data_IF_656770270143
#
_entry.id   IF_656770270143
#
_cell.length_a   1.000
_cell.length_b   1.000
_cell.length_c   1.000
_cell.angle_alpha   90.00
_cell.angle_beta   90.00
_cell.angle_gamma   90.00
#
_symmetry.space_group_name_H-M   'P 1'
#
loop_
_entity.id
_entity.type
_entity.pdbx_description
1 polymer ?
#
# COMPACT_ATOMS: atom_id res chain seq x y z
N UNK A 1 -20.09 33.21 61.48
CA UNK A 1 -18.97 33.20 60.81
C UNK A 1 -18.61 33.64 59.90
N UNK A 2 -19.17 34.14 58.94
CA UNK A 2 -19.02 34.31 57.44
C UNK A 2 -17.96 35.69 57.35
N UNK A 3 -17.41 35.86 56.56
CA UNK A 3 -16.92 37.22 55.76
C UNK A 3 -15.60 37.44 55.97
N UNK A 4 -14.89 36.97 55.45
CA UNK A 4 -13.25 37.54 54.69
C UNK A 4 -12.44 36.97 53.44
N UNK A 5 -13.12 36.19 52.77
CA UNK A 5 -12.33 35.62 51.42
C UNK A 5 -13.04 36.03 50.52
N UNK A 6 -14.28 37.36 50.04
CA UNK A 6 -14.72 37.73 48.85
C UNK A 6 -14.36 39.04 48.75
N UNK A 7 -13.53 39.69 49.04
CA UNK A 7 -13.21 41.22 48.22
C UNK A 7 -11.90 40.94 48.24
N UNK A 8 -10.96 40.14 47.86
CA UNK A 8 -9.62 40.34 47.58
C UNK A 8 -9.40 39.38 45.96
N UNK A 9 -10.80 38.90 45.51
CA UNK A 9 -10.36 38.79 43.94
C UNK A 9 -11.57 39.63 42.74
N UNK A 10 -12.07 40.91 43.85
CA UNK A 10 -12.83 41.98 43.10
C UNK A 10 -11.86 43.23 42.49
N UNK A 11 -10.82 42.90 43.29
CA UNK A 11 -9.57 44.16 42.88
C UNK A 11 -8.40 43.49 41.87
N UNK A 12 -8.30 41.98 42.07
CA UNK A 12 -7.03 41.74 40.78
C UNK A 12 -7.93 41.75 39.18
N UNK A 13 -9.11 42.13 39.27
CA UNK A 13 -10.24 41.83 38.19
C UNK A 13 -10.15 43.32 37.42
N UNK A 14 -9.69 44.50 37.79
CA UNK A 14 -9.86 45.77 37.50
C UNK A 14 -8.58 46.10 37.20
N UNK A 15 -7.39 45.60 37.43
CA UNK A 15 -5.84 45.77 36.92
C UNK A 15 -5.35 45.58 35.82
N UNK A 16 -6.35 44.10 35.05
CA UNK A 16 -5.87 43.54 33.85
C UNK A 16 -6.59 43.86 32.65
N UNK A 17 -7.81 44.91 33.45
CA UNK A 17 -8.00 45.96 31.52
C UNK A 17 -7.59 47.28 31.28
N UNK A 18 -6.23 47.37 32.57
CA UNK A 18 -6.24 48.92 31.78
C UNK A 18 -4.83 48.88 30.92
N UNK A 19 -3.99 47.91 31.00
CA UNK A 19 -2.79 47.23 30.11
C UNK A 19 -2.62 47.02 29.16
N UNK A 20 -3.87 47.00 28.15
CA UNK A 20 -4.19 47.03 26.80
C UNK A 20 -4.35 47.71 25.54
N UNK A 21 -4.28 48.91 26.57
CA UNK A 21 -4.45 49.80 25.59
C UNK A 21 -3.96 51.68 25.66
N UNK A 22 -2.53 50.83 25.55
CA UNK A 22 -1.51 51.92 25.05
C UNK A 22 -0.29 51.08 24.80
N UNK A 23 0.00 50.73 23.32
CA UNK A 23 1.08 50.83 23.09
C UNK A 23 0.52 50.48 21.34
N UNK A 24 -0.32 51.35 20.86
CA UNK A 24 -0.35 51.67 19.13
C UNK A 24 -0.39 53.34 19.19
N UNK A 25 0.97 53.24 18.50
CA UNK A 25 1.42 54.29 18.03
C UNK A 25 3.19 54.65 18.10
N UNK A 26 3.88 54.48 16.87
CA UNK A 26 5.17 55.38 16.27
C UNK A 26 5.68 54.01 15.63
N UNK A 27 6.00 53.35 14.70
CA UNK A 27 7.10 53.42 13.78
C UNK A 27 6.70 53.19 12.45
N UNK A 28 6.30 54.17 12.00
CA UNK A 28 6.67 54.44 10.05
C UNK A 28 7.39 55.15 9.74
N UNK A 29 9.00 54.39 9.51
CA UNK A 29 9.50 55.12 8.50
C UNK A 29 11.03 53.95 8.48
N UNK A 30 10.90 53.27 6.76
CA UNK A 30 12.10 53.66 6.32
C UNK A 30 12.72 51.52 6.81
N UNK A 31 11.57 50.72 6.25
CA UNK A 31 11.88 49.50 5.76
C UNK A 31 12.06 49.13 4.49
N UNK A 32 13.06 49.02 3.44
CA UNK A 32 12.70 48.92 2.19
C UNK A 32 12.42 47.41 2.14
N UNK A 33 10.86 47.39 1.10
CA UNK A 33 10.09 46.00 0.94
C UNK A 33 10.90 45.37 0.72
N UNK A 34 12.02 44.19 0.68
CA UNK A 34 11.98 43.34 0.12
C UNK A 34 11.15 42.32 -0.04
N UNK A 35 10.81 42.46 -1.02
CA UNK A 35 9.09 41.21 -1.46
C UNK A 35 9.69 39.80 -1.00
N UNK A 36 9.92 39.65 0.04
CA UNK A 36 9.19 38.28 0.36
C UNK A 36 8.30 37.98 0.18
N UNK A 37 8.36 36.77 -1.34
CA UNK A 37 7.03 36.49 -1.85
C UNK A 37 6.20 35.95 -0.54
N UNK A 38 5.13 35.67 -0.75
CA UNK A 38 4.28 35.01 0.51
C UNK A 38 4.14 33.74 0.67
N UNK A 39 5.03 32.86 0.91
CA UNK A 39 5.24 31.70 1.41
C UNK A 39 4.33 31.04 1.06
N UNK A 40 4.08 30.10 0.15
CA UNK A 40 3.08 28.93 0.01
C UNK A 40 3.47 27.51 0.28
N UNK A 41 2.22 27.47 0.86
CA UNK A 41 2.76 25.84 1.53
C UNK A 41 1.56 24.91 0.81
N UNK A 42 2.15 23.80 0.56
CA UNK A 42 2.10 22.56 -0.48
C UNK A 42 1.90 21.45 0.62
N UNK A 43 0.57 21.13 0.97
CA UNK A 43 0.70 20.08 1.41
C UNK A 43 0.26 18.87 0.87
N UNK A 44 1.56 17.87 1.71
CA UNK A 44 1.19 15.81 0.72
C UNK A 44 0.91 15.62 1.91
N UNK A 45 0.02 14.16 1.39
CA UNK A 45 -0.33 13.12 2.44
C UNK A 45 -0.45 11.89 1.59
N UNK A 46 0.12 10.99 2.15
CA UNK A 46 0.45 9.36 1.82
C UNK A 46 0.72 8.10 3.37
N UNK A 47 0.73 7.54 2.95
CA UNK A 47 0.96 5.74 3.60
C UNK A 47 2.44 5.46 3.71
N UNK A 48 3.55 6.49 3.58
CA UNK A 48 4.51 6.12 3.75
C UNK A 48 5.35 6.86 5.32
N UNK A 49 4.83 6.50 6.47
CA UNK A 49 5.85 7.23 7.29
C UNK A 49 7.60 6.66 8.08
N UNK A 50 8.03 6.00 7.04
CA UNK A 50 9.40 6.33 7.32
C UNK A 50 9.63 6.81 6.37
N UNK A 51 10.29 8.25 6.05
CA UNK A 51 11.03 9.38 5.29
C UNK A 51 12.21 8.87 5.15
N UNK A 52 13.31 8.25 6.26
CA UNK A 52 14.70 8.11 6.09
C UNK A 52 15.28 6.83 5.91
N UNK A 53 14.45 6.09 4.53
CA UNK A 53 14.70 4.23 3.62
C UNK A 53 13.68 4.74 2.79
N UNK A 54 14.42 3.69 1.90
CA UNK A 54 13.21 3.13 0.48
C UNK A 54 12.55 4.35 -0.12
N UNK A 55 11.25 3.97 -0.24
CA UNK A 55 10.47 5.20 -0.79
C UNK A 55 10.32 5.86 -0.11
N UNK A 56 10.04 6.41 0.97
CA UNK A 56 10.31 7.69 1.75
C UNK A 56 11.38 8.41 1.66
N UNK A 57 12.37 8.10 1.24
CA UNK A 57 13.56 8.84 1.18
C UNK A 57 13.62 9.33 -0.01
N UNK A 58 13.43 8.69 -1.28
CA UNK A 58 12.80 9.20 -2.67
C UNK A 58 12.21 10.12 -2.35
N UNK A 59 10.75 10.10 -1.64
CA UNK A 59 9.47 11.20 -1.62
C UNK A 59 10.73 12.77 -1.09
N UNK A 60 11.17 11.94 -0.03
CA UNK A 60 11.98 13.48 0.35
C UNK A 60 12.92 14.50 -0.36
N UNK A 61 14.19 13.62 -1.32
CA UNK A 61 14.30 13.91 -2.35
C UNK A 61 13.92 14.48 -3.30
N UNK A 62 13.16 13.81 -3.72
CA UNK A 62 12.03 14.92 -4.34
C UNK A 62 11.39 16.38 -4.10
N UNK A 63 10.81 16.06 -2.77
CA UNK A 63 10.28 17.18 -2.12
C UNK A 63 11.58 18.59 -1.76
N UNK A 64 12.77 17.96 -1.56
CA UNK A 64 13.90 18.81 -1.58
C UNK A 64 14.00 19.63 -2.76
N UNK A 65 14.54 18.88 -3.77
CA UNK A 65 14.77 19.41 -5.27
C UNK A 65 13.92 20.31 -5.95
N UNK A 66 12.25 20.18 -5.73
CA UNK A 66 11.45 20.69 -6.01
C UNK A 66 11.45 22.04 -5.58
N UNK A 67 11.66 22.06 -4.10
CA UNK A 67 12.07 23.29 -3.23
C UNK A 67 13.04 24.29 -3.66
N UNK A 68 14.04 23.38 -4.18
CA UNK A 68 15.03 24.29 -4.75
C UNK A 68 14.85 25.06 -5.65
N UNK A 69 13.58 24.24 -6.80
CA UNK A 69 13.13 25.11 -8.02
C UNK A 69 12.27 25.88 -7.29
N UNK A 70 11.40 26.23 -6.30
CA UNK A 70 10.08 27.04 -6.22
C UNK A 70 10.47 27.56 -4.72
N UNK A 71 11.55 28.13 -4.17
CA UNK A 71 12.06 28.88 -2.93
C UNK A 71 10.62 29.18 -2.11
N UNK A 72 10.10 30.01 -2.57
CA UNK A 72 8.98 30.74 -2.11
C UNK A 72 8.01 29.22 -1.52
N UNK A 73 8.30 28.46 -2.00
CA UNK A 73 7.08 26.81 -1.61
C UNK A 73 8.16 25.95 -0.58
N UNK A 74 6.95 25.95 0.52
CA UNK A 74 7.21 24.98 1.40
C UNK A 74 6.45 23.56 1.40
N UNK A 75 6.91 22.50 1.47
CA UNK A 75 6.34 21.24 1.69
C UNK A 75 6.06 20.45 2.78
N UNK A 76 4.76 20.54 3.47
CA UNK A 76 4.25 19.68 4.70
C UNK A 76 3.89 18.48 4.41
N UNK A 77 4.29 17.40 4.96
CA UNK A 77 3.99 16.21 4.63
C UNK A 77 3.33 15.51 6.15
N UNK A 78 2.42 14.66 5.82
CA UNK A 78 1.60 13.96 6.89
C UNK A 78 1.60 12.71 5.93
N UNK A 79 1.84 11.30 7.15
CA UNK A 79 1.98 10.38 6.63
C UNK A 79 1.02 8.85 8.01
N UNK A 80 0.27 8.25 7.46
CA UNK A 80 -0.27 7.10 7.95
C UNK A 80 0.25 5.45 7.83
N UNK A 81 -0.23 4.56 8.30
CA UNK A 81 -0.18 3.51 7.93
C UNK A 81 -1.01 3.10 7.40
N UNK A 82 -0.89 2.50 6.11
CA UNK A 82 -2.44 1.79 5.07
C UNK A 82 -4.06 1.95 5.33
N UNK A 83 -4.41 1.35 6.25
CA UNK A 83 -5.53 1.52 7.03
C UNK A 83 -6.14 2.96 7.47
N UNK A 84 -5.15 3.35 8.41
CA UNK A 84 -5.34 4.82 9.08
C UNK A 84 -5.61 5.44 7.96
N UNK A 85 -4.22 5.43 6.74
CA UNK A 85 -4.56 6.26 5.70
C UNK A 85 -5.83 7.05 4.72
N UNK A 86 -6.46 5.45 4.56
CA UNK A 86 -7.53 5.23 3.81
C UNK A 86 -8.73 6.06 4.89
N UNK A 87 -8.79 5.75 6.01
CA UNK A 87 -9.99 6.58 6.74
C UNK A 87 -9.73 7.87 6.84
N UNK A 88 -8.45 8.25 7.15
CA UNK A 88 -8.38 9.74 7.06
C UNK A 88 -8.65 10.57 5.89
N UNK A 89 -8.46 9.72 4.82
CA UNK A 89 -8.79 10.75 3.34
C UNK A 89 -10.29 10.80 3.20
N UNK A 90 -11.10 9.75 3.83
CA UNK A 90 -12.55 9.42 3.66
C UNK A 90 -12.95 10.54 4.62
N UNK A 91 -12.54 11.32 5.56
CA UNK A 91 -12.78 12.07 6.74
C UNK A 91 -12.63 13.16 5.83
N UNK A 92 -11.00 13.68 5.41
CA UNK A 92 -10.14 14.86 5.03
C UNK A 92 -11.37 15.49 3.53
N UNK A 93 -12.16 14.28 2.97
CA UNK A 93 -12.77 14.49 1.64
C UNK A 93 -14.38 15.08 1.93
N UNK A 94 -14.81 14.61 2.91
CA UNK A 94 -16.36 15.25 3.88
C UNK A 94 -16.03 16.52 4.18
N UNK A 95 -14.91 16.76 4.97
CA UNK A 95 -14.51 18.10 5.59
C UNK A 95 -13.85 18.61 4.60
N UNK A 96 -13.76 18.58 3.43
CA UNK A 96 -13.23 19.55 2.47
C UNK A 96 -11.58 20.16 3.00
N UNK A 97 -11.03 19.04 3.03
CA UNK A 97 -9.36 19.02 3.82
C UNK A 97 -8.54 18.31 3.26
N UNK A 98 -8.58 17.73 2.35
CA UNK A 98 -7.46 16.62 1.47
C UNK A 98 -6.19 17.36 1.35
N UNK A 99 -5.04 16.95 1.41
CA UNK A 99 -4.27 17.53 0.88
C UNK A 99 -3.75 18.36 -0.57
N UNK A 100 -2.98 19.00 -1.05
CA UNK A 100 -3.02 19.06 -2.11
C UNK A 100 -2.41 17.93 -3.08
N UNK A 101 -1.63 17.43 -2.66
CA UNK A 101 -1.17 16.54 -3.46
C UNK A 101 -0.94 14.75 -2.54
N UNK A 102 -1.82 13.85 -2.83
CA UNK A 102 -1.68 12.74 -2.45
C UNK A 102 -1.40 11.54 -2.79
N UNK A 103 -0.68 10.55 -2.16
CA UNK A 103 -0.66 9.65 -2.57
C UNK A 103 -2.12 8.06 -1.98
N UNK A 104 -2.44 7.90 -3.37
CA UNK A 104 -3.79 6.92 -2.67
C UNK A 104 -4.10 5.78 -3.72
N UNK A 105 -4.85 5.03 -3.59
CA UNK A 105 -5.16 3.70 -4.62
C UNK A 105 -5.93 3.90 -6.14
N UNK A 106 -5.43 3.16 -6.82
CA UNK A 106 -6.24 3.79 -7.91
C UNK A 106 -7.89 2.28 -7.72
N UNK A 107 -7.90 2.06 -6.72
CA UNK A 107 -9.05 0.91 -6.54
C UNK A 107 -9.76 1.27 -7.02
N UNK A 108 -11.25 0.92 -7.55
CA UNK A 108 -12.95 1.70 -7.53
C UNK A 108 -13.43 1.37 -6.04
N UNK A 109 -13.19 1.16 -5.16
CA UNK A 109 -13.44 0.84 -3.55
C UNK A 109 -12.91 2.23 -2.79
N UNK A 110 -11.97 2.97 -3.18
CA UNK A 110 -11.19 3.81 -3.44
C UNK A 110 -11.34 5.17 -4.08
N UNK A 111 -10.71 5.14 -5.16
CA UNK A 111 -10.59 6.73 -5.70
C UNK A 111 -12.00 6.73 -6.63
N UNK A 112 -12.66 5.54 -6.30
CA UNK A 112 -14.08 5.80 -7.04
C UNK A 112 -14.90 6.63 -6.84
N UNK A 113 -15.29 6.53 -5.42
CA UNK A 113 -16.00 8.00 -4.25
C UNK A 113 -15.38 9.08 -4.38
N UNK A 114 -13.93 9.55 -4.61
CA UNK A 114 -13.80 10.68 -4.59
C UNK A 114 -13.79 11.44 -5.96
N UNK A 115 -13.26 10.47 -7.10
CA UNK A 115 -13.65 10.99 -8.75
C UNK A 115 -15.22 11.33 -8.26
N UNK A 116 -16.21 10.74 -8.21
CA UNK A 116 -17.43 11.24 -7.87
C UNK A 116 -18.16 12.50 -7.27
N UNK A 117 -17.35 12.16 -6.44
CA UNK A 117 -17.27 13.69 -5.21
C UNK A 117 -16.58 15.00 -5.98
N UNK A 118 -16.01 14.42 -6.83
CA UNK A 118 -15.31 15.50 -7.41
C UNK A 118 -14.24 16.15 -6.94
N UNK A 119 -13.54 15.41 -5.89
CA UNK A 119 -12.74 16.10 -4.98
C UNK A 119 -11.21 15.96 -5.46
N UNK A 120 -11.29 15.02 -6.58
CA UNK A 120 -9.91 15.35 -7.71
C UNK A 120 -9.67 15.82 -8.75
N UNK A 121 -9.11 16.17 -9.46
CA UNK A 121 -8.90 16.76 -10.17
C UNK A 121 -8.15 16.24 -11.46
N UNK A 122 -8.80 16.21 -12.54
CA UNK A 122 -8.58 15.63 -13.99
C UNK A 122 -7.42 15.72 -14.52
N UNK A 123 -6.44 14.71 -15.05
CA UNK A 123 -5.24 15.01 -15.73
C UNK A 123 -5.26 14.96 -16.82
N UNK A 124 -4.28 15.51 -17.54
CA UNK A 124 -4.13 15.74 -19.19
C UNK A 124 -3.14 14.26 -19.14
N UNK A 125 -3.47 13.27 -19.91
CA UNK A 125 -2.84 12.15 -20.05
C UNK A 125 -1.80 12.51 -21.14
N UNK A 126 -1.96 13.11 -21.95
CA UNK A 126 -0.95 13.05 -22.97
C UNK A 126 0.20 13.96 -22.17
N UNK A 127 0.07 14.91 -21.13
CA UNK A 127 1.13 15.00 -20.25
C UNK A 127 1.71 14.21 -19.81
N UNK A 128 1.36 12.93 -19.44
CA UNK A 128 1.93 11.96 -18.37
C UNK A 128 2.19 10.91 -19.15
N UNK A 129 1.70 10.53 -20.43
CA UNK A 129 2.34 9.72 -21.82
C UNK A 129 3.69 9.55 -22.03
N UNK A 130 4.42 10.79 -22.18
CA UNK A 130 5.79 11.07 -22.15
C UNK A 130 6.60 10.47 -21.64
N UNK A 131 6.48 10.56 -20.24
CA UNK A 131 7.28 9.95 -18.52
C UNK A 131 7.40 8.44 -18.92
N UNK A 132 7.48 7.67 -19.91
CA UNK A 132 7.71 6.14 -20.41
C UNK A 132 6.53 5.23 -19.22
N UNK A 133 5.37 5.60 -18.83
CA UNK A 133 4.64 4.83 -18.50
C UNK A 133 4.27 3.22 -19.59
N UNK A 134 4.42 1.91 -18.86
CA UNK A 134 3.84 0.43 -18.91
C UNK A 134 2.71 0.79 -19.87
N UNK A 135 2.29 0.05 -20.53
CA UNK A 135 0.89 0.23 -21.54
C UNK A 135 0.62 -0.10 -20.44
N UNK A 136 -0.68 0.12 -20.01
CA UNK A 136 -2.40 -0.27 -19.48
C UNK A 136 -1.99 0.39 -17.90
N UNK A 137 -0.95 0.97 -18.01
CA UNK A 137 -0.74 1.56 -16.65
C UNK A 137 -1.43 2.80 -16.18
N UNK A 138 -1.76 3.71 -17.25
CA UNK A 138 -2.64 5.06 -17.07
C UNK A 138 -4.20 4.68 -17.30
N UNK A 139 -4.31 3.70 -17.99
CA UNK A 139 -5.88 3.05 -18.11
C UNK A 139 -6.45 3.36 -17.11
N UNK A 140 -5.80 2.32 -15.73
CA UNK A 140 -6.36 1.82 -14.51
C UNK A 140 -7.09 2.95 -13.74
N UNK A 141 -6.55 4.38 -14.14
CA UNK A 141 -6.96 5.38 -13.39
C UNK A 141 -7.50 6.45 -14.13
N UNK A 142 -8.49 5.73 -15.16
CA UNK A 142 -9.51 6.40 -15.77
C UNK A 142 -10.81 6.04 -15.60
N UNK A 143 -11.32 7.38 -15.23
CA UNK A 143 -13.11 7.19 -14.99
C UNK A 143 -13.68 8.44 -16.11
N UNK A 144 -15.00 7.89 -16.27
CA UNK A 144 -15.64 8.80 -17.67
C UNK A 144 -14.93 9.14 -18.53
N UNK A 145 -13.85 8.78 -19.26
CA UNK A 145 -12.81 9.11 -20.16
C UNK A 145 -12.13 10.57 -19.55
N UNK A 146 -11.66 10.73 -18.61
CA UNK A 146 -10.67 11.39 -17.94
C UNK A 146 -9.92 10.75 -16.92
N UNK A 147 -8.27 10.98 -16.82
CA UNK A 147 -7.35 10.41 -15.89
C UNK A 147 -7.64 11.34 -14.75
N UNK A 148 -7.90 10.14 -13.49
CA UNK A 148 -7.88 11.01 -12.12
C UNK A 148 -6.28 11.08 -11.56
N UNK A 149 -5.62 9.71 -11.66
CA UNK A 149 -4.05 9.57 -10.77
C UNK A 149 -2.90 9.41 -11.76
N UNK A 150 -1.64 9.03 -11.37
CA UNK A 150 -0.66 8.72 -11.88
C UNK A 150 0.18 7.47 -10.94
N UNK A 151 -0.19 6.43 -11.39
CA UNK A 151 0.57 5.05 -10.70
C UNK A 151 1.72 5.31 -10.76
N UNK A 152 2.73 4.74 -9.67
CA UNK A 152 3.60 4.98 -9.83
C UNK A 152 4.59 3.36 -9.24
N UNK A 153 3.76 2.83 -9.07
CA UNK A 153 4.09 1.01 -8.72
C UNK A 153 3.55 0.44 -9.88
N UNK A 154 4.52 -1.05 -10.22
CA UNK A 154 4.41 -2.40 -10.98
C UNK A 154 4.02 -3.11 -9.87
N UNK A 155 2.75 -3.53 -9.24
CA UNK A 155 2.41 -4.14 -8.27
C UNK A 155 2.49 -5.77 -8.73
N UNK A 156 3.53 -6.71 -8.26
CA UNK A 156 3.42 -7.77 -8.26
C UNK A 156 3.20 -8.82 -7.16
N UNK A 157 2.53 -10.06 -6.61
CA UNK A 157 2.19 -10.13 -5.25
C UNK A 157 3.21 -11.75 -5.94
N UNK A 158 4.38 -11.97 -4.36
CA UNK A 158 5.54 -12.81 -4.53
C UNK A 158 5.65 -13.22 -2.94
N UNK A 159 6.47 -14.09 -2.90
CA UNK A 159 7.04 -14.78 -1.47
C UNK A 159 8.48 -13.89 -1.74
N UNK A 160 9.37 -13.50 -0.25
CA UNK A 160 10.70 -12.95 -0.17
C UNK A 160 10.78 -14.53 0.64
N UNK A 161 11.95 -14.49 0.38
CA UNK A 161 12.61 -16.00 1.30
C UNK A 161 14.15 -15.78 2.01
N UNK A 162 14.00 -16.17 2.80
CA UNK A 162 15.98 -16.27 3.61
C UNK A 162 16.26 -17.19 3.40
N UNK A 163 17.56 -17.39 2.00
CA UNK A 163 18.16 -18.62 1.82
C UNK A 163 18.97 -19.18 3.04
N UNK A 164 19.67 -18.27 3.93
CA UNK A 164 20.37 -19.16 5.08
C UNK A 164 19.34 -19.53 5.78
N UNK A 165 18.21 -19.21 6.20
CA UNK A 165 17.29 -19.67 6.91
C UNK A 165 16.90 -21.23 6.64
N UNK A 166 16.50 -21.08 4.77
CA UNK A 166 16.22 -22.14 4.40
C UNK A 166 17.65 -23.56 4.46
N UNK A 167 18.51 -23.29 4.28
CA UNK A 167 20.19 -23.83 4.45
C UNK A 167 20.02 -24.64 5.91
N UNK A 168 19.69 -23.70 7.04
CA UNK A 168 19.98 -23.85 8.27
C UNK A 168 18.58 -24.99 8.56
N UNK A 169 17.84 -24.91 7.44
CA UNK A 169 16.43 -26.26 7.90
C UNK A 169 16.87 -27.00 7.46
N UNK A 170 17.68 -27.44 6.54
CA UNK A 170 18.15 -28.30 5.20
C UNK A 170 16.49 -28.75 4.18
N UNK A 171 16.35 -27.34 4.03
CA UNK A 171 14.88 -27.46 2.94
C UNK A 171 15.16 -26.31 1.61
N UNK A 172 15.09 -27.16 0.38
CA UNK A 172 15.07 -26.54 -0.75
C UNK A 172 14.00 -25.29 -0.54
N UNK A 173 14.09 -24.28 -1.98
CA UNK A 173 12.79 -23.24 -1.66
C UNK A 173 12.17 -23.98 -2.73
N UNK A 174 10.73 -23.45 -2.20
CA UNK A 174 9.29 -24.05 -2.60
C UNK A 174 9.23 -23.82 -4.10
N UNK A 175 8.37 -24.68 -4.63
CA UNK A 175 8.18 -24.34 -6.15
C UNK A 175 6.65 -24.94 -5.78
N UNK A 176 5.79 -25.82 -4.96
CA UNK A 176 4.11 -26.00 -4.72
C UNK A 176 4.36 -25.25 -3.09
N UNK A 177 3.13 -25.19 -2.93
CA UNK A 177 2.42 -24.97 -1.38
C UNK A 177 2.38 -26.04 -0.96
N UNK A 178 2.74 -27.22 -1.28
CA UNK A 178 2.76 -28.49 -0.75
C UNK A 178 4.10 -28.82 -0.30
N UNK A 179 5.14 -28.42 -0.94
CA UNK A 179 6.50 -27.81 -0.56
C UNK A 179 6.64 -27.05 0.86
N UNK A 180 5.92 -26.38 1.15
CA UNK A 180 5.82 -24.77 2.14
C UNK A 180 5.64 -25.87 3.53
N UNK A 181 4.09 -26.90 3.49
CA UNK A 181 3.78 -28.03 4.14
C UNK A 181 4.65 -28.36 4.68
N UNK A 182 5.20 -29.29 3.93
CA UNK A 182 6.29 -30.40 3.82
C UNK A 182 7.66 -29.92 4.92
N UNK A 183 7.78 -28.47 4.78
CA UNK A 183 8.97 -28.05 5.51
C UNK A 183 8.95 -27.42 6.53
N UNK A 184 7.61 -27.48 6.81
CA UNK A 184 7.28 -26.49 8.10
C UNK A 184 7.56 -27.03 9.71
N UNK A 185 7.41 -28.72 9.63
CA UNK A 185 8.20 -29.19 10.92
C UNK A 185 9.82 -28.91 10.84
N UNK A 186 10.14 -28.90 9.98
CA UNK A 186 11.80 -28.92 9.90
C UNK A 186 12.26 -27.31 10.37
N UNK A 187 11.82 -26.22 9.43
CA UNK A 187 11.94 -25.23 10.23
C UNK A 187 11.10 -24.90 12.01
N UNK A 188 10.10 -25.59 12.00
CA UNK A 188 9.76 -25.70 13.81
C UNK A 188 10.96 -26.15 14.72
N UNK A 189 11.54 -26.84 13.79
CA UNK A 189 12.34 -27.49 14.86
C UNK A 189 13.70 -26.90 15.36
N UNK A 190 13.88 -25.82 14.07
CA UNK A 190 15.07 -24.91 14.59
C UNK A 190 14.43 -23.44 14.90
N UNK A 191 13.14 -23.64 15.81
CA UNK A 191 12.29 -22.37 16.08
C UNK A 191 12.36 -21.27 14.96
N UNK A 192 12.23 -21.47 14.04
CA UNK A 192 11.94 -20.62 12.57
C UNK A 192 10.30 -20.42 12.42
N UNK A 193 9.63 -19.53 12.14
CA UNK A 193 8.71 -19.41 11.48
C UNK A 193 8.49 -19.67 10.26
N UNK A 194 7.70 -20.69 9.57
CA UNK A 194 7.66 -20.76 8.30
C UNK A 194 7.38 -19.43 7.50
N UNK A 195 6.04 -19.08 7.55
CA UNK A 195 5.99 -18.06 6.18
C UNK A 195 5.10 -16.92 7.75
N UNK A 196 5.49 -15.68 7.52
CA UNK A 196 4.87 -14.54 8.07
C UNK A 196 3.96 -13.36 6.52
N UNK A 197 2.53 -12.91 7.25
CA UNK A 197 2.18 -11.99 6.38
C UNK A 197 1.33 -10.80 7.50
N UNK A 198 0.93 -10.09 6.94
CA UNK A 198 -0.13 -9.04 7.78
C UNK A 198 -1.68 -9.92 7.43
N UNK A 199 -2.16 -9.97 9.01
CA UNK A 199 -3.66 -10.79 8.76
C UNK A 199 -4.68 -9.57 9.52
N UNK A 200 -3.69 -8.64 10.46
CA UNK A 200 -5.01 -7.70 11.25
C UNK A 200 -5.61 -6.35 9.59
N UNK A 201 -5.05 -6.39 8.54
CA UNK A 201 -5.55 -5.57 7.73
C UNK A 201 -6.21 -6.05 6.85
N UNK A 202 -5.93 -7.70 7.09
CA UNK A 202 -6.93 -8.97 6.35
C UNK A 202 -6.78 -8.14 4.64
N UNK A 203 -6.18 -7.58 3.72
CA UNK A 203 -5.96 -7.19 2.63
C UNK A 203 -5.10 -8.34 2.00
N UNK A 204 -4.05 -8.61 2.38
CA UNK A 204 -3.15 -9.75 2.51
C UNK A 204 -3.54 -11.00 2.23
N UNK A 205 -4.76 -11.25 3.14
CA UNK A 205 -5.36 -12.60 3.15
C UNK A 205 -6.48 -12.78 1.64
N UNK A 206 -6.70 -11.54 1.37
CA UNK A 206 -8.08 -11.71 0.20
C UNK A 206 -7.08 -11.93 -0.50
N UNK A 207 -5.35 -11.16 -0.76
CA UNK A 207 -4.70 -11.35 -2.12
C UNK A 207 -4.68 -12.98 -2.25
N UNK A 208 -4.35 -13.24 -1.06
CA UNK A 208 -3.63 -14.55 -0.70
C UNK A 208 -4.66 -15.58 -1.15
N UNK A 209 -5.91 -15.39 -1.03
CA UNK A 209 -7.24 -16.16 -1.80
C UNK A 209 -7.55 -16.21 -3.29
N UNK A 210 -7.26 -14.46 -3.60
CA UNK A 210 -7.28 -14.69 -4.63
C UNK A 210 -6.31 -15.38 -5.44
N UNK A 211 -4.96 -15.33 -5.60
CA UNK A 211 -3.73 -16.28 -6.08
C UNK A 211 -3.87 -17.64 -5.84
N UNK A 212 -4.45 -18.03 -4.46
CA UNK A 212 -4.38 -19.86 -4.76
C UNK A 212 -5.81 -20.13 -5.20
N UNK A 213 -6.65 -19.48 -5.42
CA UNK A 213 -7.96 -19.64 -6.28
C UNK A 213 -7.59 -19.66 -7.43
N UNK A 214 -6.68 -18.76 -8.12
CA UNK A 214 -6.23 -18.84 -9.56
C UNK A 214 -5.40 -20.10 -9.73
N UNK A 215 -4.49 -20.61 -8.70
CA UNK A 215 -3.44 -21.71 -8.73
C UNK A 215 -4.38 -23.12 -8.95
N UNK A 216 -5.70 -23.44 -8.27
CA UNK A 216 -6.40 -23.63 -8.36
C UNK A 216 -7.27 -23.95 -9.50
N UNK A 217 -7.75 -22.75 -10.36
CA UNK A 217 -9.29 -22.41 -11.32
C UNK A 217 -8.02 -22.60 -12.54
N UNK A 218 -6.68 -22.09 -12.77
CA UNK A 218 -5.76 -21.98 -13.98
C UNK A 218 -6.09 -20.13 -14.53
N UNK A 219 -6.85 -19.32 -14.28
CA UNK A 219 -7.19 -17.95 -14.65
C UNK A 219 -7.39 -17.40 -13.11
N UNK A 220 -7.59 -16.11 -12.95
CA UNK A 220 -8.20 -14.93 -12.25
C UNK A 220 -9.99 -14.89 -12.42
N UNK A 221 -9.79 -15.34 -13.86
CA UNK A 221 -11.74 -15.14 -14.24
C UNK A 221 -12.57 -15.89 -13.55
N UNK A 222 -12.48 -16.46 -12.75
CA UNK A 222 -13.55 -17.01 -11.84
C UNK A 222 -13.94 -16.10 -10.58
N UNK A 223 -13.00 -15.15 -10.50
CA UNK A 223 -13.28 -14.04 -9.17
C UNK A 223 -13.83 -13.23 -9.82
N UNK A 224 -13.86 -12.69 -10.66
CA UNK A 224 -14.04 -11.26 -11.80
C UNK A 224 -15.50 -11.68 -12.04
N UNK A 225 -15.57 -13.12 -12.59
CA UNK A 225 -16.92 -13.59 -12.50
C UNK A 225 -17.87 -13.70 -11.54
N UNK A 226 -17.57 -14.34 -10.61
CA UNK A 226 -18.14 -14.25 -8.99
C UNK A 226 -18.53 -12.51 -8.67
N UNK A 227 -17.72 -11.56 -9.14
CA UNK A 227 -18.08 -10.60 -8.46
C UNK A 227 -19.15 -9.87 -9.34
N UNK A 228 -19.39 -9.74 -10.59
CA UNK A 228 -19.93 -9.75 -11.74
C UNK A 228 -21.12 -10.43 -11.75
N UNK A 229 -21.41 -11.15 -10.73
CA UNK A 229 -22.64 -12.39 -10.53
C UNK A 229 -22.83 -13.56 -11.71
N UNK A 230 -21.87 -13.64 -12.64
CA UNK A 230 -21.32 -14.03 -13.45
C UNK A 230 -21.40 -15.87 -13.42
N UNK A 231 -20.85 -16.17 -11.63
CA UNK A 231 -20.61 -17.15 -11.00
C UNK A 231 -20.74 -16.83 -10.15
N UNK A 232 -20.41 -17.80 -8.82
CA UNK A 232 -21.03 -17.42 -7.28
C UNK A 232 -19.35 -18.15 -6.04
N UNK A 233 -19.61 -16.97 -5.53
CA UNK A 233 -18.50 -17.84 -4.56
C UNK A 233 -18.90 -18.89 -4.07
N UNK A 234 -19.68 -19.63 -4.30
CA UNK A 234 -20.56 -21.18 -3.56
C UNK A 234 -20.24 -22.27 -4.45
N UNK A 235 -19.53 -21.70 -5.63
CA UNK A 235 -19.31 -22.80 -6.31
C UNK A 235 -17.97 -23.39 -5.83
N UNK A 236 -17.81 -24.97 -6.91
CA UNK A 236 -16.67 -25.63 -5.66
C UNK A 236 -15.07 -25.24 -6.10
N UNK A 237 -14.59 -24.58 -6.59
CA UNK A 237 -13.12 -24.14 -6.75
C UNK A 237 -12.98 -23.15 -5.61
N UNK A 238 -13.81 -22.29 -5.71
CA UNK A 238 -13.82 -21.55 -4.32
C UNK A 238 -14.04 -22.38 -2.85
N UNK A 239 -15.37 -23.22 -2.84
CA UNK A 239 -14.97 -23.57 -1.51
C UNK A 239 -13.63 -24.76 -1.21
N UNK A 240 -13.19 -25.65 -2.47
CA UNK A 240 -11.74 -25.61 -2.27
C UNK A 240 -11.02 -24.88 -2.06
N UNK A 241 -10.46 -23.84 -2.44
CA UNK A 241 -9.66 -22.51 -2.49
C UNK A 241 -9.72 -22.31 -0.84
N UNK A 242 -10.90 -22.23 0.15
CA UNK A 242 -11.12 -21.90 1.49
C UNK A 242 -10.35 -22.98 1.99
N UNK A 243 -11.20 -24.32 1.84
CA UNK A 243 -10.39 -25.40 2.27
C UNK A 243 -9.03 -25.62 2.55
N UNK A 244 -8.46 -25.63 1.28
CA UNK A 244 -7.34 -25.47 1.04
C UNK A 244 -6.42 -24.47 2.00
N UNK A 245 -6.76 -22.96 2.47
CA UNK A 245 -5.93 -22.08 3.20
C UNK A 245 -6.55 -22.42 4.39
N UNK A 246 -7.59 -23.12 4.10
CA UNK A 246 -7.54 -23.64 5.86
C UNK A 246 -6.47 -24.71 6.77
N UNK A 247 -5.91 -25.14 5.53
CA UNK A 247 -5.54 -26.56 5.87
C UNK A 247 -3.81 -26.14 5.98
N UNK A 248 -3.19 -25.18 5.07
CA UNK A 248 -2.34 -24.29 5.58
C UNK A 248 -2.24 -23.95 6.30
N UNK A 249 -3.34 -23.39 7.54
CA UNK A 249 -3.53 -22.89 8.96
C UNK A 249 -3.58 -23.83 9.95
N UNK A 250 -3.66 -24.90 9.50
CA UNK A 250 -3.70 -26.29 10.43
C UNK A 250 -2.57 -27.05 10.60
N UNK A 251 -1.91 -26.78 9.62
CA UNK A 251 -0.12 -27.30 8.78
C UNK A 251 0.50 -26.26 9.69
N UNK A 252 -0.13 -25.38 10.20
CA UNK A 252 0.85 -24.03 11.06
C UNK A 252 1.99 -23.68 10.28
N UNK A 253 1.77 -23.31 8.55
CA UNK A 253 2.75 -22.82 7.61
C UNK A 253 2.77 -21.12 8.44
N UNK A 254 2.01 -20.55 8.88
CA UNK A 254 1.84 -18.85 9.39
C UNK A 254 2.49 -18.62 10.83
N UNK A 255 2.73 -17.44 11.08
CA UNK A 255 2.68 -17.51 12.85
C UNK A 255 1.47 -17.25 13.19
N UNK A 256 1.65 -17.92 14.83
CA UNK A 256 0.40 -17.67 15.84
C UNK A 256 -0.07 -16.78 15.61
N UNK A 257 -0.02 -15.47 15.88
CA UNK A 257 -0.68 -14.05 15.99
C UNK A 257 -1.11 -13.46 14.34
N UNK A 258 -1.01 -14.11 13.69
CA UNK A 258 -1.25 -14.19 12.33
C UNK A 258 -2.40 -12.50 12.23
N UNK A 259 -3.96 -13.39 13.01
CA UNK A 259 -4.39 -11.88 12.31
C UNK A 259 -4.39 -10.57 13.29
N UNK A 260 -3.51 -10.88 14.28
CA UNK A 260 -2.98 -9.41 14.88
C UNK A 260 -1.74 -8.96 14.56
N UNK A 261 -0.85 -9.39 13.86
CA UNK A 261 -0.03 -9.26 13.30
C UNK A 261 -0.13 -8.13 12.53
N UNK A 262 -0.06 -6.73 12.50
CA UNK A 262 -0.22 -5.95 11.69
C UNK A 262 1.33 -5.75 10.44
N UNK A 263 1.26 -5.17 9.34
CA UNK A 263 2.07 -4.78 8.53
C UNK A 263 3.91 -4.70 9.02
N UNK A 264 4.13 -3.35 10.02
CA UNK A 264 5.14 -3.43 10.54
C UNK A 264 5.71 -4.62 11.20
N UNK A 265 5.10 -5.39 12.05
CA UNK A 265 5.68 -6.53 12.65
C UNK A 265 5.59 -7.27 11.85
N UNK A 266 4.57 -8.26 10.84
CA UNK A 266 5.03 -8.81 10.01
C UNK A 266 6.42 -8.87 9.30
N UNK A 267 6.82 -7.31 8.79
CA UNK A 267 7.95 -6.85 8.20
C UNK A 267 9.08 -7.23 8.97
N UNK A 268 8.70 -6.44 10.67
CA UNK A 268 9.78 -6.79 11.45
C UNK A 268 10.42 -8.43 11.56
N UNK A 269 9.35 -9.38 11.60
CA UNK A 269 9.90 -10.51 12.24
C UNK A 269 10.68 -11.04 10.76
N UNK A 270 10.20 -11.16 9.16
CA UNK A 270 11.41 -11.28 8.36
C UNK A 270 12.21 -10.86 8.75
N UNK A 271 12.82 -9.66 8.80
CA UNK A 271 14.08 -8.75 8.51
C UNK A 271 14.73 -9.17 9.80
N UNK A 272 14.19 -9.26 11.43
CA UNK A 272 15.20 -10.11 11.87
C UNK A 272 15.15 -11.19 11.89
N UNK A 273 15.74 -12.26 10.51
CA UNK A 273 15.53 -13.27 10.31
C UNK A 273 14.76 -14.09 11.14
N UNK A 274 13.75 -13.95 11.67
CA UNK A 274 12.95 -15.32 12.30
C UNK A 274 11.58 -15.89 11.33
N UNK A 275 11.28 -15.34 10.47
CA UNK A 275 10.78 -16.42 9.56
C UNK A 275 11.50 -16.88 8.55
N UNK A 276 11.18 -17.67 7.65
CA UNK A 276 11.77 -18.66 6.26
C UNK A 276 11.14 -17.33 5.53
N UNK A 277 9.84 -16.88 5.29
CA UNK A 277 9.55 -16.38 4.21
C UNK A 277 8.40 -15.13 4.66
N UNK A 278 8.59 -14.27 3.68
CA UNK A 278 7.21 -13.35 3.97
C UNK A 278 6.21 -12.76 2.54
N UNK A 279 5.10 -13.61 2.69
CA UNK A 279 4.00 -13.45 2.09
C UNK A 279 4.02 -11.94 1.43
N UNK A 280 4.44 -11.24 0.24
CA UNK A 280 4.15 -10.24 0.41
C UNK A 280 3.97 -9.20 -1.34
N UNK A 281 3.98 -8.23 -1.30
CA UNK A 281 4.19 -7.76 -2.65
C UNK A 281 5.57 -7.05 -3.22
N UNK A 282 5.89 -6.87 -4.78
CA UNK A 282 7.03 -6.32 -4.82
C UNK A 282 7.36 -5.04 -4.58
N UNK A 283 6.64 -4.13 -3.99
CA UNK A 283 6.65 -2.60 -2.69
C UNK A 283 7.93 -2.79 -2.22
N UNK A 284 7.68 -4.15 -1.26
CA UNK A 284 8.76 -4.76 -0.51
C UNK A 284 10.11 -4.79 -1.02
N UNK A 285 10.18 -4.52 -2.44
CA UNK A 285 11.67 -4.79 -2.94
C UNK A 285 12.96 -4.13 -2.19
N UNK A 286 12.60 -2.60 -1.66
CA UNK A 286 13.21 -2.21 -0.86
C UNK A 286 14.16 -2.88 0.72
N UNK A 287 13.08 -4.42 0.88
CA UNK A 287 14.07 -5.05 2.24
C UNK A 287 15.36 -5.03 1.60
N UNK A 288 16.09 -5.17 0.43
CA UNK A 288 17.62 -5.36 -0.25
C UNK A 288 18.00 -4.80 0.13
N UNK A 289 17.89 -3.19 0.75
CA UNK A 289 19.22 -1.94 0.23
C UNK A 289 18.90 -1.95 2.26
N UNK A 290 17.63 -1.94 2.68
CA UNK A 290 16.89 -1.50 4.40
C UNK A 290 18.09 -1.28 5.05
N UNK A 291 19.16 -0.29 5.42
CA UNK A 291 20.04 -0.57 6.62
C UNK A 291 19.43 -0.66 7.88
N UNK A 292 18.43 -0.51 8.37
CA UNK A 292 17.42 -1.17 9.40
C UNK A 292 18.03 -2.89 9.51
N UNK A 293 18.10 -3.33 8.69
CA UNK A 293 17.96 -4.62 8.69
C UNK A 293 19.54 -5.56 8.35
N UNK A 294 20.00 -6.70 9.21
CA UNK A 294 21.66 -6.73 9.29
C UNK A 294 22.07 -7.15 7.65
N UNK A 295 23.16 -6.68 7.60
CA UNK A 295 23.87 -7.46 5.66
C UNK A 295 23.88 -8.62 5.68
N UNK A 296 23.13 -9.82 6.93
CA UNK A 296 23.54 -11.45 6.63
C UNK A 296 22.07 -11.16 6.23
N UNK A 297 21.00 -10.64 6.76
CA UNK A 297 19.45 -10.65 5.73
C UNK A 297 19.40 -9.91 4.86
N UNK A 298 19.99 -9.00 4.56
CA UNK A 298 20.25 -8.06 2.85
C UNK A 298 20.44 -9.42 2.00
N UNK A 299 22.29 -9.92 2.08
CA UNK A 299 22.73 -10.97 1.40
C UNK A 299 22.16 -12.22 1.16
N UNK A 300 21.39 -12.39 2.25
CA UNK A 300 20.39 -14.07 1.88
C UNK A 300 19.00 -13.58 1.62
N UNK A 301 18.56 -12.43 1.45
CA UNK A 301 17.16 -12.00 0.62
C UNK A 301 17.04 -12.95 -0.66
N UNK A 302 15.90 -13.18 -0.84
CA UNK A 302 15.79 -13.61 -2.11
C UNK A 302 14.20 -13.40 -1.96
N UNK A 303 13.76 -13.60 -3.37
CA UNK A 303 12.24 -14.26 -4.31
C UNK A 303 12.10 -14.63 -4.80
N UNK A 304 10.82 -15.00 -4.83
CA UNK A 304 10.35 -16.40 -5.70
C UNK A 304 8.83 -15.87 -6.13
N UNK A 305 8.70 -16.19 -7.22
CA UNK A 305 7.15 -16.48 -7.67
C UNK A 305 6.23 -16.93 -6.64
N UNK A 306 4.83 -16.88 -6.61
CA UNK A 306 3.94 -17.08 -6.02
C UNK A 306 3.80 -19.20 -6.23
N UNK A 307 4.26 -19.94 -5.37
CA UNK A 307 3.94 -21.02 -5.64
C UNK A 307 2.67 -21.97 -6.06
N UNK A 308 2.91 -23.08 -7.72
CA UNK A 308 1.88 -23.76 -7.91
C UNK A 308 0.80 -24.55 -6.68
N UNK A 309 -0.06 -24.74 -6.71
CA UNK A 309 -0.93 -25.57 -6.12
C UNK A 309 -0.65 -27.42 -6.79
N UNK A 310 -0.64 -28.13 -5.67
CA UNK A 310 -0.16 -29.71 -7.09
C UNK A 310 -2.13 -29.46 -7.46
N UNK A 311 -1.68 -30.76 -8.63
CA UNK A 311 -3.10 -30.85 -9.05
C UNK A 311 -4.26 -29.86 -9.90
N UNK A 312 -3.53 -28.48 -9.03
CA UNK A 312 -4.45 -26.91 -9.69
C UNK A 312 -4.28 -27.08 -11.06
N UNK A 313 -4.66 -25.91 -11.63
CA UNK A 313 -4.57 -25.77 -13.40
C UNK A 313 -3.57 -24.43 -13.69
N UNK A 314 -3.71 -23.67 -12.58
CA UNK A 314 -2.44 -22.20 -12.45
C UNK A 314 -1.25 -22.91 -12.73
N UNK A 315 -0.23 -21.38 -13.19
CA UNK A 315 1.03 -21.76 -13.45
C UNK A 315 1.68 -20.70 -12.58
N UNK A 316 3.13 -20.48 -12.18
CA UNK A 316 3.49 -19.77 -11.01
C UNK A 316 3.69 -18.65 -11.82
N UNK A 317 3.53 -17.97 -13.26
CA UNK A 317 3.25 -17.19 -13.98
C UNK A 317 2.10 -16.67 -14.70
N UNK A 318 1.60 -17.49 -14.10
CA UNK A 318 0.26 -16.47 -13.35
C UNK A 318 -0.02 -15.18 -12.52
N UNK A 319 0.34 -14.40 -12.81
CA UNK A 319 0.56 -13.34 -11.57
C UNK A 319 -0.85 -12.50 -11.11
N UNK A 320 -0.97 -12.66 -10.16
CA UNK A 320 -1.81 -11.23 -9.09
C UNK A 320 -0.72 -9.87 -9.46
N UNK A 321 -0.94 -9.47 -9.97
CA UNK A 321 -0.34 -7.69 -10.57
C UNK A 321 -0.97 -7.21 -11.34
N UNK A 322 -0.80 -5.86 -10.60
CA UNK A 322 -1.59 -4.18 -11.01
C UNK A 322 -0.66 -2.85 -11.12
N UNK A 323 -1.14 -2.24 -11.52
CA UNK A 323 -0.72 -1.21 -11.70
C UNK A 323 -1.04 -0.07 -10.15
N UNK A 324 -0.09 -0.01 -9.35
CA UNK A 324 -0.63 0.73 -7.83
C UNK A 324 -0.14 1.97 -7.64
N UNK A 325 -0.37 2.50 -6.28
CA UNK A 325 0.60 3.45 -5.46
C UNK A 325 0.00 5.08 -6.36
N UNK A 326 -1.00 5.20 -6.72
CA UNK A 326 -1.49 6.78 -7.39
C UNK A 326 -0.82 7.79 -7.20
N UNK A 327 -0.28 8.58 -7.34
CA UNK A 327 -0.66 10.38 -6.73
C UNK A 327 -1.87 11.06 -7.25
N UNK A 328 -2.42 11.45 -6.74
CA UNK A 328 -3.64 12.48 -6.77
C UNK A 328 -3.41 13.38 -6.53
N UNK A 329 -4.55 14.71 -7.43
CA UNK A 329 -4.10 16.22 -6.84
C UNK A 329 -5.79 16.35 -6.72
N UNK A 330 -5.78 17.06 -5.31
CA UNK A 330 -7.04 17.69 -4.98
C UNK A 330 -7.79 19.05 -5.74
N UNK A 331 -8.94 18.71 -5.96
CA UNK A 331 -9.60 19.50 -7.08
C UNK A 331 -10.24 21.11 -6.74
N UNK A 332 -9.56 21.37 -5.19
CA UNK A 332 -10.36 22.19 -3.96
C UNK A 332 -9.15 22.51 -3.87
N UNK A 333 -8.05 22.37 -4.20
CA UNK A 333 -6.62 22.92 -3.88
C UNK A 333 -6.40 24.56 -4.45
N UNK A 334 -6.07 25.34 -3.03
CA UNK A 334 -6.14 27.27 -3.59
C UNK A 334 -4.48 27.30 -4.54
N UNK A 335 -3.64 25.77 -4.53
CA UNK A 335 -2.56 25.48 -5.38
C UNK A 335 -2.61 24.49 -6.46
N UNK A 336 -3.77 24.99 -6.92
CA UNK A 336 -3.53 23.22 -7.93
C UNK A 336 -3.05 23.65 -9.21
N UNK A 337 -2.82 24.56 -9.58
CA UNK A 337 -1.21 24.35 -10.56
C UNK A 337 0.09 24.19 -10.48
N UNK A 338 0.31 24.58 -8.61
CA UNK A 338 1.97 24.13 -8.13
C UNK A 338 1.55 22.82 -8.34
N UNK A 339 0.47 21.56 -7.65
CA UNK A 339 0.30 21.01 -7.31
C UNK A 339 0.23 19.85 -8.48
N UNK A 340 -0.31 20.24 -9.50
CA UNK A 340 -0.40 19.51 -10.85
C UNK A 340 1.29 19.77 -11.37
N UNK A 341 2.32 21.08 -11.33
CA UNK A 341 3.59 20.94 -11.34
C UNK A 341 4.25 20.05 -10.95
N UNK A 342 3.96 20.15 -9.38
CA UNK A 342 4.58 19.02 -8.44
C UNK A 342 4.68 17.09 -9.00
N UNK A 343 3.19 17.27 -9.46
CA UNK A 343 2.97 15.92 -9.94
C UNK A 343 3.90 15.47 -11.09
N UNK A 344 3.64 16.03 -12.30
CA UNK A 344 4.55 16.20 -13.71
C UNK A 344 6.32 16.26 -13.06
N UNK A 345 6.62 16.99 -11.94
CA UNK A 345 8.12 16.41 -11.79
C UNK A 345 8.35 15.66 -11.16
N UNK A 346 7.30 15.03 -10.25
CA UNK A 346 7.35 13.72 -9.25
C UNK A 346 7.56 12.56 -10.53
N UNK A 347 6.63 12.90 -11.64
CA UNK A 347 6.85 11.35 -13.04
C UNK A 347 7.79 11.60 -13.52
N UNK A 348 8.41 12.56 -13.61
CA UNK A 348 9.45 12.57 -14.44
C UNK A 348 10.78 12.22 -13.62
N UNK A 349 10.94 12.28 -12.47
CA UNK A 349 12.28 11.95 -11.62
C UNK A 349 11.86 10.42 -10.94
N UNK A 350 11.04 10.38 -10.59
CA UNK A 350 10.46 9.08 -9.51
C UNK A 350 10.93 7.84 -9.78
N UNK A 351 10.89 7.37 -11.21
CA UNK A 351 11.03 5.91 -12.04
C UNK A 351 12.81 5.63 -11.68
N UNK A 352 13.89 7.03 -12.18
CA UNK A 352 15.00 6.94 -12.31
C UNK A 352 15.45 6.38 -10.64
N UNK A 353 14.60 7.53 -9.43
CA UNK A 353 15.26 7.42 -7.81
C UNK A 353 14.75 6.52 -7.48
N UNK A 354 13.94 5.67 -7.88
CA UNK A 354 13.04 4.82 -7.16
C UNK A 354 13.70 3.37 -7.32
N UNK A 355 14.18 2.88 -8.77
CA UNK A 355 15.07 2.06 -9.58
C UNK A 355 16.35 2.40 -9.07
N UNK A 356 16.87 3.30 -8.69
CA UNK A 356 18.67 4.01 -8.09
C UNK A 356 18.47 3.09 -7.37
N UNK A 357 17.80 3.55 -6.03
CA UNK A 357 18.12 3.31 -4.53
C UNK A 357 17.05 1.67 -4.27
N UNK A 358 16.59 1.02 -5.32
CA UNK A 358 16.10 -0.13 -5.12
C UNK A 358 14.45 -0.25 -4.41
N UNK A 359 14.08 1.41 -4.17
CA UNK A 359 12.88 1.47 -3.35
C UNK A 359 11.73 0.77 -3.26
N UNK A 360 11.06 0.62 -4.84
CA UNK A 360 10.23 -0.16 -5.53
C UNK A 360 10.21 -0.49 -6.71
N UNK A 361 9.18 -1.35 -7.44
CA UNK A 361 9.00 -1.39 -8.70
C UNK A 361 8.12 -0.60 -9.20
N UNK A 362 8.96 0.76 -10.08
CA UNK A 362 7.98 1.35 -10.54
C UNK A 362 7.08 1.19 -11.83
N UNK A 363 6.06 2.05 -12.18
CA UNK A 363 4.78 1.85 -13.02
C UNK A 363 5.30 1.87 -14.52
N UNK A 364 6.87 3.15 -14.69
CA UNK A 364 7.39 3.38 -15.55
C UNK A 364 8.32 1.59 -16.07
N UNK A 365 8.70 2.36 -17.41
CA UNK A 365 10.03 0.73 -17.58
C UNK A 365 10.72 1.64 -17.24
N UNK A 366 11.91 0.56 -16.75
CA UNK A 366 12.98 0.73 -16.24
C UNK A 366 13.74 -0.35 -17.03
N UNK A 367 15.39 -0.33 -16.96
CA UNK A 367 16.24 -0.45 -17.93
C UNK A 367 17.06 -1.65 -16.28
N UNK A 368 17.31 -2.75 -15.84
CA UNK A 368 18.16 -3.80 -15.61
C UNK A 368 19.42 -2.87 -15.56
N UNK A 369 20.06 -2.97 -14.30
CA UNK A 369 21.31 -2.29 -14.13
C UNK A 369 22.75 -3.56 -13.50
N UNK A 370 23.63 -3.33 -13.84
CA UNK A 370 24.73 -4.65 -13.46
C UNK A 370 24.86 -4.15 -11.81
N UNK A 371 24.91 -3.83 -11.08
CA UNK A 371 24.66 -3.74 -9.66
C UNK A 371 23.29 -3.50 -8.74
N UNK A 372 22.09 -4.11 -9.55
CA UNK A 372 20.81 -4.26 -8.90
C UNK A 372 21.26 -5.66 -8.16
N UNK A 373 20.00 -5.40 -7.04
CA UNK A 373 19.89 -6.53 -6.12
C UNK A 373 19.32 -7.69 -6.49
N UNK A 374 19.78 -8.75 -6.14
CA UNK A 374 18.94 -10.14 -6.56
C UNK A 374 17.68 -10.29 -6.68
N UNK A 375 16.93 -9.63 -5.77
CA UNK A 375 15.57 -9.13 -5.44
C UNK A 375 14.97 -8.46 -7.16
N UNK A 376 15.72 -6.88 -6.92
CA UNK A 376 15.21 -6.33 -8.07
C UNK A 376 15.52 -6.78 -9.68
N UNK A 377 16.74 -8.16 -9.89
CA UNK A 377 16.25 -8.68 -11.23
C UNK A 377 15.49 -9.87 -11.04
N UNK A 378 15.30 -10.36 -10.53
CA UNK A 378 14.16 -11.05 -9.84
C UNK A 378 12.76 -11.18 -10.14
N UNK A 379 12.82 -9.68 -9.66
CA UNK A 379 11.34 -8.89 -9.82
C UNK A 379 11.25 -9.06 -11.64
N UNK A 380 11.89 -8.27 -11.79
CA UNK A 380 12.41 -8.06 -13.14
C UNK A 380 11.97 -9.28 -14.44
N UNK A 381 12.95 -10.84 -14.04
CA UNK A 381 12.33 -11.75 -14.45
C UNK A 381 10.85 -12.28 -14.68
N UNK A 382 10.73 -12.35 -13.37
CA UNK A 382 9.33 -12.57 -12.81
C UNK A 382 8.01 -11.92 -13.93
N UNK A 383 8.27 -10.41 -13.98
CA UNK A 383 7.18 -9.83 -14.65
C UNK A 383 7.62 -9.60 -16.25
N UNK A 384 9.07 -10.19 -16.57
CA UNK A 384 9.41 -10.40 -18.16
C UNK A 384 8.32 -11.73 -18.48
N UNK A 385 8.46 -13.20 -17.61
CA UNK A 385 7.98 -14.28 -18.00
C UNK A 385 6.46 -14.16 -17.86
N UNK A 386 6.15 -13.27 -17.53
CA UNK A 386 4.67 -13.30 -17.18
C UNK A 386 3.72 -13.82 -18.15
N UNK A 387 2.86 -15.02 -17.98
CA UNK A 387 2.14 -15.58 -19.04
C UNK A 387 0.50 -14.63 -18.58
N UNK A 388 0.01 -14.39 -17.72
CA UNK A 388 -0.92 -13.91 -17.58
C UNK A 388 -1.06 -12.82 -16.43
N UNK A 389 -2.06 -11.49 -16.12
CA UNK A 389 -1.74 -10.97 -15.17
C UNK A 389 -3.52 -10.71 -14.26
N UNK A 390 -3.81 -10.27 -13.39
CA UNK A 390 -5.12 -10.41 -12.83
C UNK A 390 -5.80 -9.16 -13.31
N UNK A 391 -4.80 -8.25 -12.84
CA UNK A 391 -4.98 -6.20 -12.66
C UNK A 391 -5.63 -6.39 -11.62
N UNK A 392 -6.59 -5.35 -11.07
CA UNK A 392 -7.11 -5.22 -9.56
C UNK A 392 -7.71 -6.21 -8.75
N UNK A 393 -6.94 -6.72 -7.89
CA UNK A 393 -7.51 -8.07 -7.20
C UNK A 393 -8.80 -8.22 -6.65
N UNK A 394 -9.05 -9.22 -6.41
CA UNK A 394 -10.99 -9.22 -6.45
C UNK A 394 -11.37 -8.55 -5.28
N UNK A 395 -11.29 -7.83 -3.90
CA UNK A 395 -11.63 -7.63 -2.92
C UNK A 395 -11.36 -5.65 -3.44
N UNK A 396 -11.28 -5.33 -4.19
CA UNK A 396 -11.13 -4.21 -4.68
C UNK A 396 -11.82 -4.13 -6.62
N UNK A 397 -12.33 -5.05 -6.34
CA UNK A 397 -13.31 -4.95 -8.01
C UNK A 397 -15.18 -4.88 -7.63
N UNK A 398 -14.89 -4.49 -6.62
CA UNK A 398 -16.44 -4.12 -5.79
C UNK A 398 -16.57 -3.01 -4.80
N UNK A 399 -17.61 -2.96 -3.71
CA UNK A 399 -17.90 -2.07 -3.12
C UNK A 399 -16.90 -1.81 -1.73
N UNK A 400 -16.73 -0.86 -0.71
CA UNK A 400 -16.14 -1.09 0.24
C UNK A 400 -17.23 -1.80 0.87
N UNK A 401 -18.12 -1.85 1.30
CA UNK A 401 -18.51 -3.26 1.99
C UNK A 401 -18.22 -4.62 2.22
N UNK A 402 -18.51 -4.61 0.83
CA UNK A 402 -17.94 -6.05 0.04
C UNK A 402 -16.20 -6.25 0.63
N UNK A 403 -15.13 -5.09 0.29
CA UNK A 403 -13.92 -5.59 0.70
C UNK A 403 -14.03 -5.56 2.12
N UNK A 404 -14.50 -5.08 3.34
CA UNK A 404 -14.81 -4.99 4.56
C UNK A 404 -14.67 -6.46 4.85
N UNK A 405 -16.35 -6.65 4.48
CA UNK A 405 -16.55 -8.14 4.77
C UNK A 405 -15.94 -9.31 4.35
N UNK A 406 -14.95 -9.29 3.06
CA UNK A 406 -14.32 -10.13 2.54
C UNK A 406 -13.02 -10.12 3.29
N UNK A 407 -12.07 -8.82 4.05
CA UNK A 407 -11.57 -9.07 4.70
C UNK A 407 -11.42 -10.18 6.45
N UNK A 408 -12.79 -9.21 6.79
CA UNK A 408 -13.33 -9.78 8.19
C UNK A 408 -13.59 -11.79 8.10
N UNK A 409 -14.16 -12.14 6.97
CA UNK A 409 -14.43 -13.35 6.33
C UNK A 409 -12.94 -13.99 6.38
N UNK A 410 -11.60 -13.35 5.76
CA UNK A 410 -10.58 -14.32 5.44
C UNK A 410 -9.75 -14.63 6.76
N UNK A 411 -9.99 -13.33 7.99
CA UNK A 411 -9.47 -13.49 9.72
C UNK A 411 -10.39 -14.07 10.01
N UNK A 412 -11.89 -14.72 10.37
CA UNK A 412 -12.36 -15.45 10.45
C UNK A 412 -12.02 -17.00 10.06
N UNK A 413 -11.79 -17.17 8.88
CA UNK A 413 -11.38 -18.47 8.33
C UNK A 413 -10.09 -18.91 8.71
N UNK A 414 -8.81 -17.87 8.64
CA UNK A 414 -7.68 -18.05 9.03
C UNK A 414 -7.55 -18.48 10.52
N UNK A 415 -8.61 -17.83 11.39
CA UNK A 415 -8.63 -18.23 12.80
C UNK A 415 -9.21 -19.53 13.33
N UNK A 416 -9.42 -20.40 12.47
CA UNK A 416 -10.81 -21.51 11.91
C UNK A 416 -12.35 -21.30 12.68
N UNK A 417 -12.51 -19.63 13.01
CA UNK A 417 -13.65 -19.53 13.80
C UNK A 417 -15.11 -19.90 12.95
N UNK A 418 -14.90 -19.48 11.41
CA UNK A 418 -16.05 -20.31 10.71
C UNK A 418 -15.14 -21.29 9.51
N UNK A 419 -16.26 -22.14 9.07
CA UNK A 419 -15.86 -23.42 8.67
C UNK A 419 -15.84 -22.69 7.18
N UNK A 420 -15.40 -23.06 5.84
CA UNK A 420 -14.70 -22.97 4.18
C UNK A 420 -16.06 -23.00 3.76
N UNK A 421 -17.40 -23.98 4.37
CA UNK A 421 -18.53 -23.78 3.96
C UNK A 421 -19.32 -22.21 4.13
N UNK A 422 -18.89 -21.90 4.95
CA UNK A 422 -19.92 -20.49 5.68
C UNK A 422 -18.99 -19.32 5.38
N UNK A 423 -17.77 -19.55 5.34
CA UNK A 423 -16.86 -18.81 4.36
C UNK A 423 -17.32 -18.57 3.06
N UNK A 424 -17.82 -19.74 2.34
CA UNK A 424 -18.11 -19.04 0.74
C UNK A 424 -19.70 -18.42 0.68
N UNK A 425 -20.15 -18.73 1.64
CA UNK A 425 -21.82 -18.64 1.78
C UNK A 425 -21.77 -17.34 1.98
N UNK A 426 -21.30 -17.10 3.31
CA UNK A 426 -21.51 -15.23 3.52
C UNK A 426 -20.35 -14.57 2.25
N UNK A 427 -19.87 -14.90 1.87
CA UNK A 427 -18.92 -14.06 0.93
C UNK A 427 -19.70 -14.02 -0.38
N UNK A 428 -20.27 -15.38 -1.00
CA UNK A 428 -21.59 -14.73 -2.16
C UNK A 428 -22.77 -13.79 -1.39
N UNK A 429 -22.91 -13.98 -0.61
CA UNK A 429 -24.60 -13.23 0.42
C UNK A 429 -24.01 -11.66 -0.16
N UNK A 430 -22.32 -11.40 0.77
CA UNK A 430 -21.70 -10.43 0.46
C UNK A 430 -21.83 -9.32 -1.08
N UNK A 431 -21.29 -10.20 -1.83
CA UNK A 431 -21.15 -10.40 -3.67
C UNK A 431 -22.54 -9.79 -4.24
N UNK A 432 -23.46 -10.42 -3.85
CA UNK A 432 -24.88 -10.44 -4.24
C UNK A 432 -25.43 -9.29 -3.49
N UNK A 433 -25.21 -9.19 -2.09
CA UNK A 433 -25.35 -7.52 -1.72
C UNK A 433 -25.14 -6.03 -2.29
N UNK A 434 -23.65 -6.22 -3.38
CA UNK A 434 -22.46 -5.52 -3.50
C UNK A 434 -23.33 -5.56 -4.94
N UNK A 435 -23.51 -6.02 -5.86
CA UNK A 435 -24.66 -5.68 -7.43
C UNK A 435 -25.73 -5.37 -6.84
N UNK A 436 -26.03 -4.76 -6.18
CA UNK A 436 -28.06 -4.40 -6.13
C UNK A 436 -27.44 -2.78 -5.59
#
# INVERSE_FOLDING_TARGET
>A
MFCKEDIMYRKIGLFALMLILATTVVFAQGAKESGEGETVVLRMGDNIPDRSTGWGAVIEKINKEFIEMHPEVEITTESYQDQAWQEKVKIYATANQLPDVMKYWSFSTLLQPLVDGKFVEPLNMDTFKQYGYMAGSLEGNVYDGELYGIPVSADLWVIYVNKALFEKAGVPLPESWEDIVASVPKFKAQGIIPMVTDGKDGWPLCEMFDNIQQRISGSFQPVADAIDRKARYTDDNFLQTARYIQNLVKAGVFQSDLVTSDYGASRNLFGQERAAMYMMGSWEMGLATDPNFSDSFRENLDVIEFPVVEGGKGNSNDLLAWFGGNYIVNAKSEHKDLALEYLEYYAKVFPAYAWETQATFPAQKVDARENDTIVAKKLLDIAADAKTTSGTPGLDRSTAAFKETHQDLMRRLMSNIITPEAFVAELDAAAEKAAK
#
